data_IF_501117705364
#
_entry.id   IF_501117705364
#
_cell.length_a   1.000
_cell.length_b   1.000
_cell.length_c   1.000
_cell.angle_alpha   90.00
_cell.angle_beta   90.00
_cell.angle_gamma   90.00
#
_symmetry.space_group_name_H-M   'P 1'
#
loop_
_entity.id
_entity.type
_entity.pdbx_description
1 polymer ?
#
# COMPACT_ATOMS: atom_id res chain seq x y z
N UNK A 1 39.63 12.26 -53.00
CA UNK A 1 39.53 11.35 -52.13
C UNK A 1 39.62 11.85 -50.60
N UNK A 2 37.89 12.26 -50.49
CA UNK A 2 38.18 13.52 -49.45
C UNK A 2 36.70 13.78 -48.82
N UNK A 3 35.73 13.11 -49.14
CA UNK A 3 34.14 13.15 -48.18
C UNK A 3 33.58 11.93 -47.89
N UNK A 4 33.66 11.19 -47.10
CA UNK A 4 33.32 9.88 -46.62
C UNK A 4 33.48 9.95 -44.80
N UNK A 5 33.81 11.04 -44.30
CA UNK A 5 33.79 10.87 -42.86
C UNK A 5 33.27 11.56 -41.90
N UNK A 6 32.04 12.01 -42.30
CA UNK A 6 31.19 13.11 -41.60
C UNK A 6 29.84 12.43 -40.72
N UNK A 7 29.37 10.83 -41.32
CA UNK A 7 28.38 10.75 -40.66
C UNK A 7 28.05 9.81 -39.62
N UNK A 8 29.14 9.22 -39.03
CA UNK A 8 28.83 8.38 -37.98
C UNK A 8 28.83 8.68 -36.99
N UNK A 9 29.20 9.66 -36.41
CA UNK A 9 28.56 9.68 -35.04
C UNK A 9 27.83 10.73 -34.68
N UNK A 10 26.72 11.09 -35.32
CA UNK A 10 25.36 11.54 -34.69
C UNK A 10 24.68 10.85 -34.02
N UNK A 11 24.60 9.64 -34.50
CA UNK A 11 23.52 9.07 -33.57
C UNK A 11 23.77 7.88 -32.32
N UNK A 12 25.06 7.76 -32.20
CA UNK A 12 25.36 7.00 -30.69
C UNK A 12 24.77 8.73 -29.45
N UNK A 13 24.80 9.28 -29.33
CA UNK A 13 24.60 10.50 -28.21
C UNK A 13 23.37 10.71 -28.46
N UNK A 14 22.13 10.64 -29.34
CA UNK A 14 20.72 10.58 -29.34
C UNK A 14 19.95 9.20 -27.87
N UNK A 15 20.76 7.83 -28.09
CA UNK A 15 20.39 6.50 -27.86
C UNK A 15 20.75 6.79 -26.01
N UNK A 16 21.67 7.50 -26.28
CA UNK A 16 22.12 7.34 -24.45
C UNK A 16 21.43 8.38 -23.41
N UNK A 17 20.72 8.85 -23.89
CA UNK A 17 19.86 10.44 -23.37
C UNK A 17 18.38 9.72 -22.92
N UNK A 18 17.69 8.53 -23.75
CA UNK A 18 16.80 7.96 -23.66
C UNK A 18 16.49 7.27 -22.49
N UNK A 19 17.76 6.45 -22.14
CA UNK A 19 18.10 5.59 -21.02
C UNK A 19 18.05 5.96 -19.67
N UNK A 20 18.39 6.73 -19.45
CA UNK A 20 18.01 7.78 -18.32
C UNK A 20 16.88 7.96 -17.95
N UNK A 21 15.74 8.59 -18.61
CA UNK A 21 14.67 9.20 -18.63
C UNK A 21 13.71 8.49 -17.89
N UNK A 22 13.99 7.04 -18.28
CA UNK A 22 12.91 6.13 -17.75
C UNK A 22 12.37 5.94 -16.23
N UNK A 23 13.37 6.00 -15.27
CA UNK A 23 13.58 5.69 -14.00
C UNK A 23 12.69 6.74 -13.26
N UNK A 24 12.33 7.59 -13.53
CA UNK A 24 11.66 8.87 -12.21
C UNK A 24 9.83 8.77 -12.98
N UNK A 25 9.09 7.80 -13.51
CA UNK A 25 7.69 8.08 -13.54
C UNK A 25 7.20 6.76 -12.94
N UNK A 26 7.73 5.69 -12.07
CA UNK A 26 6.92 5.01 -10.94
C UNK A 26 6.26 5.63 -9.92
N UNK A 27 4.98 5.99 -9.70
CA UNK A 27 4.43 7.06 -8.78
C UNK A 27 4.16 5.43 -7.86
N UNK A 28 4.14 4.32 -7.98
CA UNK A 28 3.63 3.30 -7.38
C UNK A 28 4.48 2.80 -5.99
N UNK A 29 5.40 3.39 -5.65
CA UNK A 29 5.83 2.64 -4.16
C UNK A 29 5.68 3.70 -3.03
N UNK A 30 4.71 4.84 -3.30
CA UNK A 30 4.56 5.65 -2.12
C UNK A 30 3.08 5.54 -1.70
N UNK A 31 2.21 5.29 -2.43
CA UNK A 31 0.98 4.88 -1.85
C UNK A 31 1.26 3.23 -0.98
N UNK A 32 1.75 2.71 -0.53
CA UNK A 32 2.45 0.88 -0.52
C UNK A 32 2.54 0.62 1.00
N UNK A 33 3.14 1.96 1.68
CA UNK A 33 3.54 2.28 2.99
C UNK A 33 1.93 2.09 3.96
N UNK A 34 1.10 2.22 3.81
CA UNK A 34 -0.28 2.76 4.57
C UNK A 34 -0.83 1.37 5.43
N UNK A 35 -0.33 0.17 4.88
CA UNK A 35 -1.13 -1.33 5.64
C UNK A 35 -0.99 -1.64 6.44
N UNK A 36 -0.63 -1.16 7.93
CA UNK A 36 -0.05 -1.65 8.96
C UNK A 36 -0.68 -0.91 10.43
N UNK A 37 -1.17 0.49 10.16
CA UNK A 37 -1.95 1.22 11.56
C UNK A 37 -3.00 1.46 11.80
N UNK A 38 -4.17 0.36 11.25
CA UNK A 38 -5.53 0.55 10.91
C UNK A 38 -6.40 1.02 12.35
N UNK A 39 -6.17 0.96 13.38
CA UNK A 39 -6.67 1.76 14.97
C UNK A 39 -5.28 2.91 15.42
N UNK A 40 -6.05 3.70 15.51
CA UNK A 40 -6.01 5.23 15.91
C UNK A 40 -4.74 6.12 16.13
N UNK A 41 -3.81 5.59 15.13
CA UNK A 41 -2.48 6.95 14.50
C UNK A 41 -3.44 7.92 14.34
N UNK A 42 -3.05 9.18 14.64
CA UNK A 42 -3.70 10.17 14.29
C UNK A 42 -2.94 10.64 12.47
N UNK A 43 -3.62 10.84 11.69
CA UNK A 43 -3.62 10.73 10.74
C UNK A 43 -2.28 11.52 10.30
N UNK A 44 -1.08 11.09 9.84
CA UNK A 44 0.35 11.60 9.54
C UNK A 44 0.25 11.48 8.14
N UNK A 45 -1.27 12.05 7.52
CA UNK A 45 -1.72 11.54 5.98
C UNK A 45 -0.43 12.34 5.34
N UNK A 46 -0.46 12.55 4.26
CA UNK A 46 0.73 12.83 3.46
C UNK A 46 -0.14 13.95 2.72
N UNK A 47 -1.24 14.04 2.60
CA UNK A 47 -1.94 14.67 2.15
C UNK A 47 -3.07 15.72 3.04
N UNK A 48 -2.50 16.00 3.84
CA UNK A 48 -3.16 16.59 5.01
C UNK A 48 -1.66 17.96 5.53
N UNK A 49 -0.48 17.04 5.84
CA UNK A 49 0.09 18.12 6.27
C UNK A 49 1.20 18.75 5.19
N UNK A 50 1.44 19.83 4.83
CA UNK A 50 1.64 20.00 3.76
C UNK A 50 3.27 20.43 3.63
N UNK A 51 3.71 20.88 4.61
CA UNK A 51 5.38 20.35 5.02
C UNK A 51 5.58 18.96 4.60
N UNK A 52 4.87 18.01 4.84
CA UNK A 52 5.31 16.53 4.77
C UNK A 52 5.23 16.35 3.51
N UNK A 53 4.56 16.46 2.35
CA UNK A 53 4.51 16.40 0.86
C UNK A 53 5.50 17.54 0.66
N UNK A 54 5.57 18.63 0.97
CA UNK A 54 6.86 19.12 0.04
C UNK A 54 8.38 19.13 0.61
N UNK A 55 8.19 18.55 1.45
CA UNK A 55 9.66 17.58 2.06
C UNK A 55 10.19 16.48 1.06
N UNK A 56 8.44 15.89 0.43
CA UNK A 56 8.89 14.66 -0.02
C UNK A 56 9.19 15.15 -1.85
N UNK A 57 8.55 16.07 -2.14
CA UNK A 57 8.64 16.82 -3.58
C UNK A 57 10.06 17.20 -4.09
N UNK A 58 10.15 18.11 -3.16
CA UNK A 58 11.70 18.99 -2.65
C UNK A 58 12.96 17.53 -2.60
N UNK A 59 12.89 17.24 -2.11
CA UNK A 59 13.66 15.65 -1.35
C UNK A 59 14.60 16.44 -0.29
N UNK A 60 13.30 17.42 0.84
CA UNK A 60 14.29 18.32 1.60
C UNK A 60 13.72 17.77 3.19
N UNK A 61 14.71 16.79 3.83
CA UNK A 61 13.88 16.11 4.90
C UNK A 61 13.94 17.42 6.30
N UNK A 62 14.62 18.88 6.29
CA UNK A 62 14.39 20.12 6.99
C UNK A 62 13.55 20.55 6.75
N UNK A 63 12.16 20.20 6.33
CA UNK A 63 11.23 20.88 6.41
C UNK A 63 10.56 19.62 7.28
N UNK A 64 10.38 18.61 7.10
CA UNK A 64 9.94 17.28 8.22
C UNK A 64 10.16 18.20 9.67
N UNK A 65 11.54 19.04 9.90
CA UNK A 65 11.60 19.70 11.41
C UNK A 65 9.96 20.63 11.62
N UNK A 66 9.43 20.84 10.56
CA UNK A 66 8.55 21.88 10.46
C UNK A 66 7.05 20.99 10.88
N UNK A 67 6.84 20.26 11.55
CA UNK A 67 6.04 19.43 11.62
C UNK A 67 6.23 18.86 13.29
N UNK A 68 4.65 19.89 13.92
CA UNK A 68 4.32 19.78 15.07
C UNK A 68 4.33 18.03 15.71
N UNK A 69 3.39 17.23 14.99
CA UNK A 69 3.13 15.87 15.35
C UNK A 69 4.40 15.20 15.34
N UNK A 70 4.91 14.48 16.45
CA UNK A 70 6.37 13.82 16.94
C UNK A 70 5.68 12.83 16.07
N UNK A 71 5.86 12.32 15.66
CA UNK A 71 5.24 10.59 15.22
C UNK A 71 5.15 11.38 13.46
N UNK A 72 4.69 12.30 13.14
CA UNK A 72 4.34 12.66 11.70
C UNK A 72 5.56 12.93 11.11
N UNK A 73 6.58 13.81 12.13
CA UNK A 73 8.03 14.43 11.76
C UNK A 73 8.68 13.05 11.62
N UNK A 74 9.06 12.05 12.51
CA UNK A 74 10.00 10.92 12.19
C UNK A 74 9.21 10.07 10.95
N UNK A 75 8.36 9.85 10.66
CA UNK A 75 7.71 9.76 9.02
C UNK A 75 7.71 10.42 8.25
N UNK A 76 7.80 11.51 8.57
CA UNK A 76 8.45 12.51 6.92
C UNK A 76 9.68 11.91 7.21
N UNK A 77 10.84 11.79 7.72
CA UNK A 77 11.95 11.66 7.86
C UNK A 77 12.36 10.14 7.63
N UNK A 78 11.31 9.31 7.74
CA UNK A 78 11.58 8.14 7.01
C UNK A 78 11.77 7.96 5.62
N UNK A 79 10.70 8.39 5.30
CA UNK A 79 10.39 8.55 3.73
C UNK A 79 11.16 8.88 3.34
N UNK A 80 11.75 10.37 3.51
CA UNK A 80 12.88 10.80 3.01
C UNK A 80 13.86 10.26 2.71
N UNK A 81 14.07 9.49 4.12
CA UNK A 81 15.41 8.81 3.86
C UNK A 81 15.48 7.60 3.19
N UNK A 82 14.10 6.97 2.73
CA UNK A 82 13.96 6.12 2.21
C UNK A 82 14.06 6.06 0.38
N UNK A 83 13.15 7.54 0.53
CA UNK A 83 13.38 8.19 -1.18
C UNK A 83 14.68 8.21 -1.77
N UNK A 84 15.32 8.96 -0.39
CA UNK A 84 17.31 9.23 -1.38
C UNK A 84 17.61 8.12 -1.07
N UNK A 85 17.07 7.23 -0.60
CA UNK A 85 18.42 5.97 0.45
C UNK A 85 19.39 6.98 0.78
N UNK A 86 19.30 7.61 1.73
CA UNK A 86 20.12 8.15 2.51
C UNK A 86 20.18 7.71 4.26
N UNK A 87 20.77 6.90 4.54
CA UNK A 87 20.67 6.89 6.13
C UNK A 87 21.20 8.06 7.51
N UNK A 88 21.75 8.67 7.22
CA UNK A 88 21.61 10.11 7.64
C UNK A 88 20.33 10.51 8.29
N UNK A 89 19.65 10.66 7.09
CA UNK A 89 18.18 10.84 7.54
C UNK A 89 17.33 9.99 8.45
N UNK A 90 17.82 9.31 8.55
CA UNK A 90 17.40 8.16 9.54
C UNK A 90 18.06 8.45 10.95
N UNK A 91 18.98 9.16 10.78
CA UNK A 91 19.64 9.79 12.54
C UNK A 91 18.78 10.61 12.95
N UNK A 92 18.05 11.39 12.11
CA UNK A 92 17.16 12.60 12.56
C UNK A 92 15.49 11.86 13.14
N UNK A 93 15.37 11.06 13.23
CA UNK A 93 14.51 10.29 13.39
C UNK A 93 14.89 9.73 14.95
N UNK A 94 13.29 9.92 15.74
CA UNK A 94 13.64 10.36 17.07
C UNK A 94 12.82 8.77 17.79
N UNK A 95 11.72 8.66 17.30
CA UNK A 95 11.22 7.09 17.57
C UNK A 95 11.78 5.65 17.14
N UNK A 96 12.37 5.27 18.55
CA UNK A 96 13.38 4.13 18.20
C UNK A 96 12.95 3.06 17.67
N UNK A 97 11.58 2.56 17.13
CA UNK A 97 10.98 1.65 16.39
C UNK A 97 10.92 2.33 14.94
N UNK A 98 10.68 3.64 14.36
CA UNK A 98 10.38 4.06 12.99
C UNK A 98 11.80 4.20 12.74
N UNK A 99 12.80 4.87 13.46
CA UNK A 99 14.12 4.77 13.59
C UNK A 99 14.94 3.07 13.02
N UNK A 100 14.41 2.43 13.86
CA UNK A 100 14.78 0.50 13.27
C UNK A 100 14.21 0.30 11.84
N UNK A 101 12.90 0.62 11.75
CA UNK A 101 12.50 0.71 10.10
C UNK A 101 12.85 1.21 9.12
N UNK A 102 13.24 2.35 9.30
CA UNK A 102 14.33 3.69 7.98
C UNK A 102 15.53 2.48 8.22
N UNK A 103 16.37 2.48 9.42
CA UNK A 103 17.69 1.81 9.64
C UNK A 103 17.67 0.58 8.18
N UNK A 104 16.73 -0.11 8.87
CA UNK A 104 16.47 -1.43 7.69
C UNK A 104 15.83 -1.77 6.55
N UNK A 105 15.30 -0.57 6.50
CA UNK A 105 15.11 -0.37 4.90
C UNK A 105 16.33 -0.36 4.16
N UNK A 106 17.07 1.03 4.48
CA UNK A 106 18.23 1.06 3.69
C UNK A 106 19.40 0.20 3.72
N UNK A 107 19.61 -0.50 5.30
CA UNK A 107 20.55 -1.79 5.16
C UNK A 107 19.84 -2.89 4.04
N UNK A 108 18.91 -2.99 3.78
CA UNK A 108 18.28 -4.02 3.03
C UNK A 108 18.64 -3.76 1.43
N UNK A 109 18.36 -2.29 1.28
CA UNK A 109 18.90 -1.42 -0.06
C UNK A 109 19.83 -1.68 -0.46
N UNK A 110 20.97 -1.27 0.48
CA UNK A 110 22.20 -1.29 0.16
C UNK A 110 22.95 -2.34 0.28
N UNK A 111 22.27 -3.44 0.79
CA UNK A 111 22.67 -4.87 1.12
C UNK A 111 23.69 -4.42 2.25
N UNK A 112 23.96 -3.91 3.26
CA UNK A 112 24.78 -3.26 4.50
C UNK A 112 24.04 -3.46 5.57
N UNK A 113 24.29 -4.61 6.11
CA UNK A 113 23.98 -5.05 7.55
C UNK A 113 24.39 -4.31 8.53
N UNK A 114 25.74 -3.13 8.51
CA UNK A 114 26.67 -2.69 9.03
C UNK A 114 25.50 -1.55 9.92
N UNK A 115 24.78 -1.06 8.43
CA UNK A 115 23.65 -0.13 8.84
C UNK A 115 22.26 -0.50 10.38
N UNK A 116 22.54 -1.76 10.78
CA UNK A 116 21.42 -1.85 11.68
C UNK A 116 22.06 -1.65 12.98
N UNK A 117 23.73 -1.73 13.17
CA UNK A 117 24.16 -1.57 14.14
C UNK A 117 23.82 0.09 14.86
N UNK A 118 22.75 1.07 14.09
CA UNK A 118 22.50 2.06 14.63
C UNK A 118 21.04 1.91 15.11
N UNK A 119 20.90 0.55 15.51
CA UNK A 119 19.32 0.01 15.99
C UNK A 119 19.57 0.23 17.65
N UNK A 120 19.41 0.68 18.22
CA UNK A 120 19.72 0.41 19.89
C UNK A 120 18.92 -0.46 20.32
N UNK A 121 17.36 -0.80 19.82
CA UNK A 121 16.83 -1.67 20.09
C UNK A 121 17.10 -3.20 20.19
N UNK A 122 17.39 -4.33 20.84
CA UNK A 122 18.31 -5.44 20.76
C UNK A 122 17.60 -6.72 19.43
N UNK A 123 16.36 -6.44 20.14
CA UNK A 123 15.59 -7.29 18.98
C UNK A 123 15.12 -7.11 17.46
N UNK A 124 14.94 -5.63 17.33
CA UNK A 124 15.02 -4.68 16.20
C UNK A 124 16.23 -5.00 15.50
N UNK A 125 17.41 -4.47 15.93
CA UNK A 125 18.87 -5.39 15.85
C UNK A 125 19.08 -6.13 15.26
N UNK A 126 18.30 -7.59 15.61
CA UNK A 126 18.62 -9.01 15.24
C UNK A 126 17.65 -8.88 13.74
N UNK A 127 16.40 -8.84 14.12
CA UNK A 127 15.80 -8.25 13.08
C UNK A 127 15.94 -7.53 11.75
N UNK A 128 16.90 -6.35 12.05
CA UNK A 128 17.34 -5.45 10.33
C UNK A 128 18.27 -6.57 9.90
N UNK A 129 19.06 -7.35 10.55
CA UNK A 129 20.12 -8.19 10.24
C UNK A 129 19.79 -9.64 8.94
N UNK A 130 18.75 -9.47 9.78
CA UNK A 130 18.23 -11.11 9.26
C UNK A 130 17.60 -10.54 8.05
N UNK A 131 17.08 -9.45 7.91
CA UNK A 131 16.71 -8.57 6.50
C UNK A 131 17.35 -8.36 5.63
N UNK A 132 18.35 -7.57 5.94
CA UNK A 132 19.56 -6.73 5.06
C UNK A 132 20.31 -7.82 4.91
N UNK A 133 20.27 -9.38 5.67
CA UNK A 133 21.17 -10.34 4.60
C UNK A 133 19.90 -11.17 4.28
N UNK A 134 19.15 -10.71 3.80
CA UNK A 134 17.99 -11.77 2.98
C UNK A 134 17.72 -12.94 3.78
N UNK A 135 18.05 -13.51 4.83
CA UNK A 135 18.22 -14.59 5.24
C UNK A 135 16.81 -15.26 5.98
N UNK A 136 15.71 -15.78 5.38
CA UNK A 136 14.74 -16.63 6.60
C UNK A 136 15.14 -17.41 7.81
N UNK A 137 16.46 -18.22 7.36
CA UNK A 137 16.71 -18.86 8.27
C UNK A 137 17.93 -18.28 9.65
N UNK A 138 17.92 -16.98 9.28
CA UNK A 138 17.91 -15.84 10.38
C UNK A 138 16.56 -15.47 11.42
N UNK A 139 15.93 -14.98 10.44
CA UNK A 139 14.28 -15.39 10.97
C UNK A 139 13.57 -15.71 11.81
N UNK A 140 14.44 -17.59 11.66
CA UNK A 140 14.18 -18.46 12.30
C UNK A 140 14.47 -18.52 13.46
N UNK A 141 15.33 -17.44 13.94
CA UNK A 141 16.14 -17.51 15.23
C UNK A 141 15.72 -16.37 16.12
N UNK A 142 14.34 -15.46 15.81
CA UNK A 142 14.40 -14.78 17.11
C UNK A 142 13.09 -15.23 17.51
N UNK A 143 13.01 -14.47 18.83
CA UNK A 143 12.47 -14.82 20.00
C UNK A 143 11.78 -13.71 20.64
N UNK A 144 10.25 -13.69 21.10
CA UNK A 144 9.18 -14.75 21.01
C UNK A 144 9.02 -15.14 19.42
N UNK A 145 8.07 -16.10 18.84
CA UNK A 145 7.27 -16.11 17.76
C UNK A 145 6.61 -15.08 17.06
N UNK A 146 6.39 -14.00 17.67
CA UNK A 146 5.74 -13.13 16.77
C UNK A 146 6.79 -12.18 16.44
N UNK A 147 7.84 -11.88 16.79
CA UNK A 147 9.20 -11.46 15.72
C UNK A 147 9.55 -12.40 14.94
N UNK A 148 9.48 -13.21 14.64
CA UNK A 148 9.51 -13.90 13.46
C UNK A 148 9.02 -13.87 12.26
N UNK A 149 7.46 -13.90 12.78
CA UNK A 149 6.19 -13.25 12.05
C UNK A 149 7.05 -12.23 11.39
N UNK A 150 7.09 -11.09 11.87
CA UNK A 150 7.48 -9.63 11.48
C UNK A 150 8.46 -9.73 10.71
N UNK A 151 9.76 -10.70 11.17
CA UNK A 151 10.52 -10.80 10.37
C UNK A 151 10.63 -11.15 8.70
N UNK A 152 9.91 -12.26 8.85
CA UNK A 152 9.22 -12.63 7.62
C UNK A 152 8.73 -11.51 6.63
N UNK A 153 7.64 -11.23 7.54
CA UNK A 153 6.80 -10.19 6.59
C UNK A 153 7.86 -9.14 6.41
N UNK A 154 8.70 -8.58 6.47
CA UNK A 154 9.39 -7.44 6.70
C UNK A 154 10.04 -8.04 5.60
N UNK A 155 11.04 -9.26 5.79
CA UNK A 155 11.41 -9.73 4.81
C UNK A 155 10.89 -10.19 2.98
N UNK A 156 9.91 -10.71 2.87
CA UNK A 156 8.92 -10.93 2.15
C UNK A 156 8.37 -9.94 1.23
N UNK A 157 8.14 -8.70 2.35
CA UNK A 157 7.73 -7.24 1.34
C UNK A 157 8.99 -6.26 0.97
N UNK A 158 9.77 -6.32 1.49
CA UNK A 158 10.93 -6.02 0.66
C UNK A 158 11.63 -7.12 -0.48
N UNK A 159 11.64 -8.11 -0.34
CA UNK A 159 11.88 -9.07 -1.40
C UNK A 159 10.57 -9.04 -2.51
N UNK A 160 9.84 -8.36 -2.22
CA UNK A 160 8.21 -8.63 -2.87
C UNK A 160 8.44 -10.16 -3.49
N UNK A 161 8.69 -11.45 -2.36
CA UNK A 161 8.48 -12.66 -2.59
C UNK A 161 7.78 -13.29 -1.55
N UNK A 162 6.46 -13.74 -2.35
CA UNK A 162 4.89 -14.46 -1.79
C UNK A 162 5.50 -15.59 -0.93
N UNK A 163 6.35 -16.38 -1.30
CA UNK A 163 7.43 -17.66 -1.06
C UNK A 163 7.58 -17.39 0.32
N UNK A 164 8.31 -16.45 1.21
CA UNK A 164 8.64 -16.32 2.51
C UNK A 164 7.38 -16.14 3.14
N UNK A 165 6.51 -16.03 2.89
CA UNK A 165 5.15 -16.02 3.49
C UNK A 165 5.18 -16.98 4.07
N UNK A 166 5.25 -18.12 3.72
CA UNK A 166 4.59 -20.00 3.95
C UNK A 166 5.80 -20.45 4.59
N UNK A 167 6.61 -19.69 5.59
CA UNK A 167 7.54 -19.75 6.95
C UNK A 167 6.45 -19.50 8.23
N UNK A 168 5.23 -18.75 7.81
CA UNK A 168 4.45 -18.33 8.73
C UNK A 168 3.62 -19.49 8.85
N UNK A 169 3.56 -20.07 10.04
CA UNK A 169 2.41 -21.07 10.35
C UNK A 169 0.87 -20.39 10.59
N UNK A 170 0.80 -18.94 11.47
CA UNK A 170 -0.04 -18.34 11.84
C UNK A 170 -1.03 -18.02 10.49
N UNK A 171 -1.94 -18.63 10.51
CA UNK A 171 -3.43 -17.92 9.17
C UNK A 171 -3.52 -16.97 9.18
N UNK A 172 -3.79 -16.02 9.62
CA UNK A 172 -4.18 -14.59 10.00
C UNK A 172 -3.06 -13.92 9.99
N UNK A 173 -1.42 -13.95 10.17
CA UNK A 173 -0.03 -13.01 9.69
C UNK A 173 -0.01 -13.77 8.70
N UNK A 174 0.05 -14.99 8.18
CA UNK A 174 0.53 -15.39 6.77
C UNK A 174 -0.76 -14.59 5.74
N UNK A 175 -1.73 -14.87 6.16
CA UNK A 175 -2.80 -13.95 5.00
C UNK A 175 -2.66 -12.52 4.77
N UNK A 176 -2.40 -12.18 6.11
CA UNK A 176 -1.65 -10.62 5.82
C UNK A 176 -0.19 -10.23 5.22
N UNK A 177 0.51 -11.38 5.18
CA UNK A 177 2.12 -10.90 4.48
C UNK A 177 1.53 -11.26 2.83
N UNK A 178 0.83 -11.99 2.48
CA UNK A 178 0.50 -12.26 1.17
C UNK A 178 -0.33 -11.26 0.46
N UNK A 179 -1.39 -10.69 1.00
CA UNK A 179 -2.12 -9.54 0.94
C UNK A 179 -1.36 -8.28 0.57
N UNK A 180 -0.04 -8.04 1.56
CA UNK A 180 0.88 -7.25 1.20
C UNK A 180 1.85 -7.30 -0.12
N UNK A 181 2.01 -8.39 -0.33
CA UNK A 181 2.76 -9.01 -1.54
C UNK A 181 1.79 -8.55 -2.73
N UNK A 182 0.56 -9.41 -2.45
CA UNK A 182 -0.10 -8.91 -3.90
C UNK A 182 -0.66 -7.63 -4.35
N UNK A 183 -0.88 -6.40 -3.27
CA UNK A 183 -1.14 -5.04 -3.35
C UNK A 183 0.00 -4.60 -3.98
N UNK A 184 1.58 -5.15 -3.72
CA UNK A 184 2.70 -4.68 -4.62
C UNK A 184 3.04 -4.78 -5.90
N UNK A 185 2.68 -6.34 -5.78
CA UNK A 185 3.15 -6.85 -7.25
C UNK A 185 1.41 -6.25 -8.22
N UNK A 186 0.76 -5.95 -7.35
CA UNK A 186 -0.97 -5.74 -8.30
C UNK A 186 -1.53 -7.15 -8.92
N UNK A 187 -1.04 -8.40 -7.99
CA UNK A 187 -1.33 -9.63 -8.65
C UNK A 187 -2.22 -10.21 -7.71
N UNK A 188 -3.37 -10.52 -7.95
CA UNK A 188 -4.48 -10.63 -7.03
C UNK A 188 -4.48 -12.15 -7.19
N UNK A 189 -3.83 -13.49 -8.28
CA UNK A 189 -3.32 -14.94 -7.87
C UNK A 189 -3.00 -14.97 -6.54
N UNK A 190 -2.28 -13.84 -6.03
CA UNK A 190 -1.84 -14.12 -4.59
C UNK A 190 -2.59 -14.43 -3.64
N UNK A 191 -3.71 -13.73 -3.52
CA UNK A 191 -4.93 -13.87 -2.66
C UNK A 191 -5.75 -14.96 -2.70
N UNK A 192 -5.53 -16.17 -3.66
CA UNK A 192 -6.00 -17.14 -3.62
C UNK A 192 -5.36 -18.80 -2.32
N UNK A 193 -4.32 -18.26 -2.51
CA UNK A 193 -3.55 -19.36 -1.25
C UNK A 193 -4.29 -18.92 0.28
N UNK A 194 -4.65 -17.85 0.39
CA UNK A 194 -4.90 -17.17 1.73
C UNK A 194 -5.84 -18.21 2.36
N UNK A 195 -5.44 -18.73 3.31
CA UNK A 195 -6.86 -19.94 4.21
C UNK A 195 -7.74 -19.36 4.96
N UNK A 196 -7.43 -17.79 5.85
CA UNK A 196 -8.05 -17.02 6.52
C UNK A 196 -9.28 -16.85 5.00
N UNK A 197 -10.39 -16.53 4.93
CA UNK A 197 -11.81 -16.56 4.02
C UNK A 197 -12.07 -15.24 4.30
N UNK A 198 -11.63 -14.64 5.28
CA UNK A 198 -11.72 -13.38 6.11
C UNK A 198 -10.68 -12.53 5.42
N UNK A 199 -9.81 -12.93 5.28
CA UNK A 199 -8.81 -12.21 4.74
C UNK A 199 -8.43 -12.48 3.50
N UNK A 200 -8.48 -13.59 2.90
CA UNK A 200 -8.69 -13.71 1.78
C UNK A 200 -9.79 -12.87 0.85
N UNK A 201 -11.04 -12.39 0.74
CA UNK A 201 -11.92 -11.56 0.47
C UNK A 201 -11.92 -10.16 0.76
N UNK A 202 -10.94 -9.79 2.20
CA UNK A 202 -10.15 -8.48 2.44
C UNK A 202 -9.39 -8.43 1.25
N UNK A 203 -8.37 -9.21 0.96
CA UNK A 203 -7.67 -9.49 -0.28
C UNK A 203 -8.05 -8.71 -1.34
N UNK A 204 -9.41 -9.70 -2.23
CA UNK A 204 -9.86 -9.15 -3.31
C UNK A 204 -10.32 -8.00 -3.29
N UNK A 205 -11.35 -7.38 -2.34
CA UNK A 205 -11.95 -6.28 -1.71
C UNK A 205 -11.24 -5.04 -2.21
N UNK A 206 -9.86 -5.01 -1.76
CA UNK A 206 -8.70 -4.09 -1.99
C UNK A 206 -8.06 -3.95 -3.20
N UNK A 207 -8.77 -4.74 -4.43
CA UNK A 207 -8.06 -4.00 -5.76
C UNK A 207 -8.95 -3.10 -6.00
N UNK A 208 -10.23 -3.70 -5.90
CA UNK A 208 -11.31 -2.63 -6.41
C UNK A 208 -10.55 -1.13 -6.26
N UNK A 209 -9.88 -0.40 -4.96
CA UNK A 209 -9.68 0.90 -5.20
C UNK A 209 -8.24 0.69 -6.05
N UNK A 210 -7.60 0.15 -6.33
CA UNK A 210 -5.91 0.05 -7.40
C UNK A 210 -6.35 -0.15 -8.87
N UNK A 211 -7.58 -1.27 -9.24
CA UNK A 211 -7.78 -1.21 -10.07
C UNK A 211 -9.03 -1.16 -10.52
N UNK A 212 -9.62 0.29 -10.73
CA UNK A 212 -11.15 0.05 -10.51
C UNK A 212 -12.16 -0.50 -11.63
N UNK A 213 -11.35 -0.67 -12.66
CA UNK A 213 -11.92 -1.31 -14.07
C UNK A 213 -13.07 -2.35 -13.99
N UNK A 214 -12.50 -3.64 -13.00
CA UNK A 214 -13.12 -5.31 -12.94
C UNK A 214 -13.69 -5.06 -11.81
N UNK A 215 -14.87 -6.07 -12.19
CA UNK A 215 -15.75 -6.31 -10.57
C UNK A 215 -15.47 -7.94 -10.58
N UNK A 216 -14.51 -8.33 -11.04
CA UNK A 216 -14.76 -9.89 -10.80
C UNK A 216 -13.59 -9.90 -9.79
N UNK A 217 -13.12 -8.84 -9.45
CA UNK A 217 -11.94 -9.12 -8.33
C UNK A 217 -14.18 -9.15 -6.89
N UNK A 218 -14.54 -8.62 -6.87
CA UNK A 218 -15.64 -8.58 -6.25
C UNK A 218 -16.31 -9.91 -6.44
N UNK A 219 -16.34 -10.50 -8.02
CA UNK A 219 -16.97 -11.96 -7.80
C UNK A 219 -16.99 -12.93 -7.16
N UNK A 220 -14.90 -12.99 -7.02
CA UNK A 220 -13.56 -13.85 -6.14
C UNK A 220 -14.49 -13.85 -4.92
N UNK A 221 -15.52 -12.92 -4.14
CA UNK A 221 -15.43 -12.48 -2.53
C UNK A 221 -16.58 -13.50 -2.21
N UNK A 222 -16.14 -14.57 -1.54
CA UNK A 222 -17.26 -15.67 -0.76
C UNK A 222 -18.35 -15.43 0.27
N UNK A 223 -17.93 -14.10 1.06
CA UNK A 223 -18.64 -13.55 2.09
C UNK A 223 -19.63 -12.71 1.85
N UNK A 224 -20.40 -12.71 1.53
CA UNK A 224 -21.98 -11.62 1.14
C UNK A 224 -21.64 -10.28 1.47
N UNK A 225 -21.36 -10.32 3.09
CA UNK A 225 -21.48 -8.63 3.51
C UNK A 225 -20.18 -8.05 3.17
N UNK A 226 -19.11 -8.81 3.15
CA UNK A 226 -17.78 -8.13 2.19
C UNK A 226 -17.81 -8.24 0.52
N UNK A 227 -18.79 -8.84 -0.02
CA UNK A 227 -19.20 -9.09 -1.17
C UNK A 227 -19.73 -7.96 -1.98
N UNK A 228 -20.72 -7.39 -0.76
CA UNK A 228 -21.79 -6.83 -0.80
C UNK A 228 -21.11 -4.86 -0.68
N UNK A 229 -19.89 -5.08 0.50
CA UNK A 229 -18.96 -3.51 0.79
C UNK A 229 -18.01 -3.25 -0.87
N UNK A 230 -17.52 -4.51 -1.70
CA UNK A 230 -16.82 -4.52 -2.67
C UNK A 230 -17.51 -3.63 -3.94
N UNK A 231 -19.14 -4.56 -3.82
CA UNK A 231 -19.67 -3.95 -5.09
C UNK A 231 -19.86 -1.93 -4.75
N UNK A 232 -20.55 -2.05 -3.66
CA UNK A 232 -20.43 -0.91 -3.54
C UNK A 232 -19.35 0.55 -3.45
N UNK A 233 -18.11 0.08 -3.09
CA UNK A 233 -16.83 0.53 -3.40
C UNK A 233 -16.65 0.83 -4.40
N UNK A 234 -16.83 -0.51 -6.07
CA UNK A 234 -16.62 -0.50 -7.01
C UNK A 234 -18.32 0.38 -7.82
N UNK A 235 -18.97 0.51 -7.19
CA UNK A 235 -20.15 1.76 -7.67
C UNK A 235 -19.85 3.16 -7.31
N UNK A 236 -19.28 3.31 -6.44
CA UNK A 236 -19.24 4.49 -6.01
C UNK A 236 -17.58 5.30 -6.79
N UNK A 237 -16.73 4.05 -6.92
CA UNK A 237 -15.71 4.72 -7.87
C UNK A 237 -16.16 4.80 -9.45
N UNK A 238 -16.85 4.09 -9.94
CA UNK A 238 -17.05 4.27 -11.00
C UNK A 238 -18.50 4.95 -11.58
N UNK A 239 -18.90 5.41 -9.76
CA UNK A 239 -20.23 5.98 -10.01
C UNK A 239 -21.51 5.91 -11.24
N UNK A 240 -21.57 4.52 -10.66
CA UNK A 240 -22.40 3.48 -11.40
C UNK A 240 -23.44 2.82 -10.70
N UNK A 241 -25.06 3.14 -10.62
CA UNK A 241 -25.86 2.50 -10.32
C UNK A 241 -26.10 1.50 -10.53
N UNK A 242 -25.85 0.71 -11.70
CA UNK A 242 -25.75 -0.55 -12.29
C UNK A 242 -25.25 -1.67 -11.68
N UNK A 243 -24.14 -1.20 -10.64
CA UNK A 243 -23.10 -2.01 -9.97
C UNK A 243 -24.23 -2.57 -8.54
N UNK A 244 -24.75 -1.26 -7.78
CA UNK A 244 -25.60 -1.78 -7.11
C UNK A 244 -26.41 -2.70 -7.20
N UNK A 245 -26.60 -3.14 -8.85
CA UNK A 245 -27.72 -4.60 -8.86
C UNK A 245 -27.22 -6.03 -8.68
N UNK A 246 -25.98 -5.62 -8.45
CA UNK A 246 -24.75 -7.13 -8.05
C UNK A 246 -24.54 -7.02 -6.79
N UNK A 247 -25.05 -6.02 -5.78
CA UNK A 247 -24.99 -6.48 -4.19
C UNK A 247 -25.95 -7.90 -4.24
N UNK A 248 -25.40 -8.64 -3.46
CA UNK A 248 -26.40 -10.02 -2.88
C UNK A 248 -27.73 -9.26 -2.63
N UNK A 249 -28.90 -10.45 -2.99
CA UNK A 249 -30.19 -9.79 -2.36
C UNK A 249 -30.09 -10.44 -1.01
N UNK A 250 -29.31 -11.06 -0.36
CA UNK A 250 -29.74 -11.00 1.13
C UNK A 250 -29.02 -9.67 2.04
N UNK A 251 -28.53 -9.21 1.29
CA UNK A 251 -27.91 -7.60 1.73
C UNK A 251 -28.98 -6.36 1.02
N UNK A 252 -30.12 -6.80 1.36
CA UNK A 252 -30.90 -5.74 0.58
C UNK A 252 -31.09 -4.21 0.88
N UNK A 253 -31.10 -4.11 2.83
CA UNK A 253 -30.80 -2.71 2.89
C UNK A 253 -29.19 -1.75 2.47
N UNK A 254 -28.58 -2.72 1.94
CA UNK A 254 -26.93 -2.18 2.09
C UNK A 254 -27.04 -1.71 0.50
N UNK A 255 -27.45 -2.77 -0.56
CA UNK A 255 -28.00 -2.11 -1.88
C UNK A 255 -29.46 -0.85 -2.17
N UNK A 256 -30.20 -0.91 -0.81
CA UNK A 256 -30.74 0.32 -0.78
C UNK A 256 -29.69 1.95 -0.32
N UNK A 257 -28.99 1.18 0.34
CA UNK A 257 -27.59 2.85 0.90
C UNK A 257 -26.92 2.32 -0.21
N UNK A 258 -26.54 1.65 -1.27
CA UNK A 258 -25.68 2.24 -2.65
C UNK A 258 -26.61 2.73 -3.31
N UNK A 259 -27.63 3.00 -3.98
CA UNK A 259 -28.70 3.32 -4.72
C UNK A 259 -28.69 4.77 -4.25
N UNK A 260 -28.44 5.11 -3.09
CA UNK A 260 -28.90 6.31 -2.25
C UNK A 260 -27.69 7.32 -2.07
N UNK A 261 -26.76 6.87 -1.94
CA UNK A 261 -25.23 7.70 -2.40
C UNK A 261 -24.73 7.86 -3.86
N UNK A 262 -25.14 6.67 -4.89
CA UNK A 262 -25.02 7.12 -6.01
C UNK A 262 -26.64 8.16 -6.75
N UNK A 263 -27.42 8.14 -6.22
CA UNK A 263 -28.27 9.64 -6.88
C UNK A 263 -27.84 10.95 -6.01
N UNK A 264 -27.52 11.00 -4.99
CA UNK A 264 -27.21 11.99 -3.81
C UNK A 264 -25.73 12.39 -5.19
N UNK A 265 -24.63 11.61 -5.40
CA UNK A 265 -23.59 12.15 -5.94
C UNK A 265 -23.93 12.62 -7.71
N UNK A 266 -24.67 11.57 -8.14
CA UNK A 266 -25.47 11.89 -9.28
C UNK A 266 -26.27 13.52 -9.54
N UNK A 267 -27.08 13.41 -8.49
CA UNK A 267 -27.97 14.50 -8.33
C UNK A 267 -28.78 14.20 -9.54
N UNK A 268 -29.58 12.66 -9.04
CA UNK A 268 -30.18 12.18 -9.80
C UNK A 268 -31.16 11.08 -9.45
N UNK A 269 -32.41 11.79 -9.34
CA UNK A 269 -33.82 11.69 -8.64
C UNK A 269 -34.47 10.34 -9.07
N UNK A 270 -34.08 9.51 -10.54
CA UNK A 270 -34.74 8.62 -10.86
C UNK A 270 -33.88 7.13 -10.33
N UNK A 271 -32.65 7.52 -9.73
CA UNK A 271 -31.91 6.27 -9.22
C UNK A 271 -32.27 6.00 -7.71
N UNK A 272 -33.12 7.03 -7.32
CA UNK A 272 -33.78 6.45 -5.76
C UNK A 272 -34.98 5.73 -5.68
N UNK A 273 -35.90 5.50 -7.64
CA UNK A 273 -37.10 4.77 -7.57
C UNK A 273 -36.53 3.34 -7.36
N UNK A 274 -35.01 3.07 -7.07
CA UNK A 274 -34.38 1.70 -7.37
C UNK A 274 -34.46 1.27 -5.92
N UNK A 275 -34.39 2.17 -4.57
CA UNK A 275 -34.88 2.19 -3.64
C UNK A 275 -35.58 1.30 -3.07
N UNK A 276 -35.75 -0.07 -2.51
CA UNK A 276 -37.05 -0.96 -1.88
C UNK A 276 -37.79 -0.32 -0.50
N UNK A 277 -37.02 0.21 0.53
CA UNK A 277 -37.19 0.91 1.19
C UNK A 277 -38.10 2.06 1.21
N UNK A 278 -39.20 2.30 1.40
CA UNK A 278 -40.01 3.40 1.36
C UNK A 278 -39.43 4.67 2.04
N UNK A 279 -38.94 4.62 3.51
CA UNK A 279 -38.45 6.24 3.77
C UNK A 279 -37.08 6.66 3.24
N UNK A 280 -35.82 5.08 3.19
CA UNK A 280 -35.17 5.74 2.36
C UNK A 280 -34.85 6.63 1.44
N UNK A 281 -36.39 6.06 0.31
CA UNK A 281 -36.24 6.19 -1.17
C UNK A 281 -36.82 7.43 -0.76
N UNK A 282 -37.44 7.82 -0.18
CA UNK A 282 -37.99 9.43 -0.20
C UNK A 282 -37.51 10.70 0.97
N UNK A 283 -36.37 9.78 1.75
CA UNK A 283 -35.20 10.86 1.81
C UNK A 283 -34.26 11.19 0.64
N UNK A 284 -33.91 10.10 -0.38
CA UNK A 284 -33.03 10.05 -1.23
C UNK A 284 -34.05 10.94 -2.14
N UNK A 285 -35.08 10.94 -2.41
CA UNK A 285 -35.48 11.88 -3.45
C UNK A 285 -35.22 13.29 -3.14
N UNK A 286 -35.53 13.61 -2.04
CA UNK A 286 -35.35 14.95 -0.78
C UNK A 286 -34.05 15.49 -1.49
N UNK A 287 -32.92 14.75 -1.59
CA UNK A 287 -31.71 14.96 -1.99
C UNK A 287 -31.06 15.47 -3.38
N UNK A 288 -31.43 14.41 -4.12
CA UNK A 288 -30.98 14.25 -5.31
C UNK A 288 -31.55 15.09 -6.26
#
# INVERSE_FOLDING_TARGET
MERLYMLGVGIIVSIFLLSVAVWISLPAISSFFDSFTEFASIDCDRYVNPYYKQSLEEGNPQLCGKILGKLCRDNCYKDNAQAQNDELICGLVLDNETKAECYTFIAFKKNNPDLCASIEIPYLFNQCIAIAKRSPDLCSLLEPEYRRKYCYNGLARLEENESICDYIADDYVHGTCRLVIAKAKVNTSICDPIRDVSRRDSCYSSFVWIIPNESFYCDNITENSEKAGCFIDLALIKNSSSLCDLVPPSEGDVKDNCYFWIAERKMNASICNQISNNTKRSNCLKKA
#
